data_IF_456941763280
#
_entry.id   IF_456941763280
#
_cell.length_a   1.000
_cell.length_b   1.000
_cell.length_c   1.000
_cell.angle_alpha   90.00
_cell.angle_beta   90.00
_cell.angle_gamma   90.00
#
_symmetry.space_group_name_H-M   'P 1'
#
loop_
_entity.id
_entity.type
_entity.pdbx_description
1 polymer ?
#
# COMPACT_ATOMS: atom_id res chain seq x y z
N UNK A 1 -10.82 12.03 -13.02
CA UNK A 1 -11.35 10.94 -12.85
C UNK A 1 -9.62 9.95 -12.24
N UNK A 2 -9.37 10.32 -11.05
CA UNK A 2 -7.24 10.21 -10.96
C UNK A 2 -7.94 9.29 -9.27
N UNK A 3 -8.59 9.41 -8.65
CA UNK A 3 -8.56 8.93 -7.55
C UNK A 3 -9.53 7.03 -7.46
N UNK A 4 -10.30 7.11 -9.21
CA UNK A 4 -10.74 5.78 -9.81
C UNK A 4 -9.53 4.85 -9.89
N UNK A 5 -7.77 5.14 -10.38
CA UNK A 5 -6.89 4.67 -10.76
C UNK A 5 -6.43 3.92 -9.80
N UNK A 6 -6.92 4.29 -8.56
CA UNK A 6 -6.02 3.62 -7.20
C UNK A 6 -7.09 2.74 -6.79
N UNK A 7 -8.14 2.86 -6.60
CA UNK A 7 -9.27 1.70 -6.63
C UNK A 7 -8.92 1.10 -7.96
N UNK A 8 -8.81 1.15 -8.97
CA UNK A 8 -9.15 0.12 -9.83
C UNK A 8 -7.86 -0.51 -10.05
N UNK A 9 -6.22 0.20 -9.37
CA UNK A 9 -4.79 -0.59 -9.31
C UNK A 9 -5.45 -1.94 -8.16
N UNK A 10 -6.03 -1.25 -7.36
CA UNK A 10 -6.79 -2.52 -5.85
C UNK A 10 -7.30 -3.32 -6.46
N UNK A 11 -8.75 -3.32 -7.20
CA UNK A 11 -9.68 -3.87 -7.59
C UNK A 11 -8.87 -4.62 -8.78
N UNK A 12 -7.80 -4.25 -9.88
CA UNK A 12 -7.73 -5.04 -10.87
C UNK A 12 -6.79 -6.29 -10.27
N UNK A 13 -5.86 -5.68 -8.92
CA UNK A 13 -5.18 -7.07 -8.30
C UNK A 13 -6.02 -7.80 -7.21
N UNK A 14 -7.03 -7.49 -6.97
CA UNK A 14 -7.49 -8.17 -5.61
C UNK A 14 -8.41 -9.26 -6.80
N UNK A 15 -9.71 -8.43 -8.24
CA UNK A 15 -10.72 -9.18 -8.87
C UNK A 15 -10.38 -9.48 -9.91
N UNK A 16 -9.68 -8.63 -10.82
CA UNK A 16 -9.92 -9.65 -12.13
C UNK A 16 -8.69 -10.15 -12.69
N UNK A 17 -7.23 -10.31 -11.45
CA UNK A 17 -6.18 -10.80 -11.76
C UNK A 17 -5.34 -10.76 -13.41
N UNK A 18 -5.35 -9.47 -13.56
CA UNK A 18 -4.55 -8.79 -14.68
C UNK A 18 -2.96 -8.77 -14.58
N UNK A 19 -2.57 -9.03 -15.74
CA UNK A 19 -0.36 -9.11 -15.43
C UNK A 19 -0.27 -8.71 -14.12
N UNK A 20 -0.05 -9.35 -13.71
CA UNK A 20 0.60 -9.30 -12.22
C UNK A 20 2.33 -8.06 -11.80
N UNK A 21 2.65 -7.87 -13.09
CA UNK A 21 4.28 -7.47 -13.41
C UNK A 21 3.82 -5.63 -13.01
N UNK A 22 3.24 -5.43 -13.57
CA UNK A 22 3.34 -4.09 -14.04
C UNK A 22 2.79 -2.69 -12.31
N UNK A 23 1.01 -3.80 -11.92
CA UNK A 23 0.13 -3.16 -11.28
C UNK A 23 0.93 -3.29 -9.62
N UNK A 24 1.60 -4.49 -9.69
CA UNK A 24 2.34 -5.00 -8.00
C UNK A 24 3.18 -3.91 -7.55
N UNK A 25 4.10 -3.57 -8.56
CA UNK A 25 5.31 -2.44 -8.33
C UNK A 25 4.70 -1.35 -7.47
N UNK A 26 3.65 -0.97 -8.09
CA UNK A 26 2.98 0.42 -7.35
C UNK A 26 2.50 0.11 -5.95
N UNK A 27 2.09 -1.31 -5.88
CA UNK A 27 1.79 -2.01 -4.51
C UNK A 27 2.09 -2.19 -3.55
N UNK A 28 3.12 -2.68 -3.98
CA UNK A 28 5.02 -3.37 -3.14
C UNK A 28 5.17 -1.64 -2.36
N UNK A 29 5.61 -0.66 -3.78
CA UNK A 29 6.05 1.06 -3.00
C UNK A 29 4.76 1.56 -1.72
N UNK A 30 4.19 1.21 -2.18
CA UNK A 30 3.18 2.07 -0.90
C UNK A 30 2.69 1.08 0.08
N UNK A 31 3.16 -0.02 0.19
CA UNK A 31 3.02 -1.25 1.35
C UNK A 31 3.91 -1.02 2.36
N UNK A 32 5.21 -0.89 1.34
CA UNK A 32 6.69 -1.02 2.03
C UNK A 32 7.02 0.30 2.63
N UNK A 33 6.47 1.55 2.05
CA UNK A 33 6.48 2.86 2.46
C UNK A 33 5.42 3.18 3.68
N UNK A 34 4.33 2.51 3.99
CA UNK A 34 3.71 2.51 4.96
C UNK A 34 3.86 1.39 6.02
N UNK A 35 4.50 0.72 5.58
CA UNK A 35 5.17 -0.50 6.60
C UNK A 35 6.14 0.39 7.17
N UNK A 36 7.19 0.82 6.71
CA UNK A 36 8.04 1.56 7.13
C UNK A 36 7.70 2.83 8.71
N UNK A 37 6.73 2.96 8.51
CA UNK A 37 5.87 4.09 9.67
C UNK A 37 6.38 5.33 9.62
N UNK A 38 6.73 5.66 9.04
CA UNK A 38 7.06 7.57 9.04
C UNK A 38 6.14 8.01 7.69
N UNK A 39 5.78 9.22 8.17
CA UNK A 39 4.04 9.86 7.56
C UNK A 39 4.65 10.74 6.13
N UNK A 40 6.17 10.72 6.13
CA UNK A 40 6.68 11.98 4.98
C UNK A 40 6.84 10.80 3.91
N UNK A 41 7.56 9.79 3.81
CA UNK A 41 7.88 8.99 3.31
C UNK A 41 6.48 8.20 2.59
N UNK A 42 5.96 7.46 3.42
CA UNK A 42 4.53 7.50 2.94
C UNK A 42 4.10 8.02 1.95
N UNK A 43 3.63 9.57 2.71
CA UNK A 43 3.19 10.80 1.90
C UNK A 43 3.65 11.44 0.54
N UNK A 44 5.06 10.73 0.76
CA UNK A 44 6.25 10.97 -0.62
C UNK A 44 5.94 9.68 -1.63
N UNK A 45 5.47 8.66 -1.53
CA UNK A 45 5.12 7.72 -2.26
C UNK A 45 3.91 8.05 -2.95
N UNK A 46 2.33 8.46 -1.60
CA UNK A 46 1.74 8.33 -2.47
C UNK A 46 1.25 9.96 -3.49
N UNK A 47 2.33 10.59 -3.39
CA UNK A 47 2.49 11.69 -4.25
C UNK A 47 2.40 11.10 -5.51
N UNK A 48 3.54 10.14 -5.53
CA UNK A 48 3.48 9.80 -7.22
C UNK A 48 1.76 9.16 -8.05
N UNK A 49 1.27 9.09 -6.80
CA UNK A 49 -0.15 8.65 -7.27
C UNK A 49 -1.38 9.82 -7.55
N UNK A 50 -0.93 11.28 -7.35
CA UNK A 50 -1.80 12.05 -7.03
C UNK A 50 -2.76 11.94 -5.84
N UNK A 51 -2.70 11.23 -5.04
CA UNK A 51 -3.34 10.75 -4.40
C UNK A 51 -3.91 12.08 -3.46
N UNK A 52 -5.55 12.08 -2.93
CA UNK A 52 -5.97 13.22 -2.45
C UNK A 52 -5.97 12.88 -0.82
N UNK A 53 -6.47 14.09 -0.25
CA UNK A 53 -6.52 14.38 1.36
C UNK A 53 -7.57 13.52 1.77
N UNK A 54 -7.91 12.61 1.21
CA UNK A 54 -8.73 11.83 1.97
C UNK A 54 -8.39 10.61 1.98
N UNK A 55 -7.45 9.93 0.77
CA UNK A 55 -6.49 8.86 0.84
C UNK A 55 -5.90 8.94 1.73
N UNK A 56 -4.84 9.93 2.10
CA UNK A 56 -3.73 10.43 2.55
C UNK A 56 -4.15 10.11 4.45
N UNK A 57 -5.37 10.46 4.34
CA UNK A 57 -5.87 10.49 5.82
C UNK A 57 -6.23 8.94 6.17
N UNK A 58 -6.36 8.36 4.98
CA UNK A 58 -6.73 7.06 5.00
C UNK A 58 -5.82 5.81 5.30
N UNK A 59 -4.56 6.17 4.64
CA UNK A 59 -3.13 5.60 5.23
C UNK A 59 -2.42 6.12 6.14
N UNK A 60 -2.72 7.36 6.75
CA UNK A 60 -2.14 7.58 7.49
C UNK A 60 -2.74 7.16 9.22
N UNK A 61 -4.17 6.64 8.84
CA UNK A 61 -4.35 5.42 10.09
C UNK A 61 -4.25 4.34 10.23
N UNK A 62 -3.66 3.74 8.93
CA UNK A 62 -3.29 2.62 8.84
C UNK A 62 -2.46 2.22 8.96
N UNK A 63 -1.30 4.00 8.99
CA UNK A 63 0.45 3.74 9.14
C UNK A 63 0.01 3.61 10.67
N UNK A 64 -0.60 4.13 11.79
CA UNK A 64 -0.62 4.53 12.88
C UNK A 64 -1.03 3.08 13.27
N UNK A 65 -1.75 2.14 12.97
CA UNK A 65 -2.31 0.77 13.20
C UNK A 65 -0.73 -0.26 13.52
N UNK A 66 0.50 -0.03 11.77
CA UNK A 66 1.21 -0.69 12.03
C UNK A 66 2.45 0.01 12.83
N UNK A 67 2.10 1.19 13.48
CA UNK A 67 3.04 1.70 14.18
C UNK A 67 3.05 1.39 15.90
N UNK A 68 1.13 1.12 16.21
CA UNK A 68 1.03 1.00 17.39
C UNK A 68 1.45 -0.56 17.21
N UNK A 69 1.31 -1.56 16.66
CA UNK A 69 1.23 -3.13 16.22
C UNK A 69 3.16 -3.24 16.40
N UNK A 70 4.01 -2.40 16.16
CA UNK A 70 5.02 -2.19 16.33
C UNK A 70 5.68 -2.99 15.23
N UNK A 71 7.11 -4.48 15.47
CA UNK A 71 7.88 -4.66 14.56
C UNK A 71 7.28 -5.63 14.09
N UNK A 72 6.84 -6.33 15.19
CA UNK A 72 6.08 -7.57 15.10
C UNK A 72 5.12 -7.91 14.55
N UNK A 73 4.14 -6.86 14.10
CA UNK A 73 2.86 -6.67 13.17
C UNK A 73 3.63 -6.68 12.04
N UNK A 74 4.62 -5.87 11.95
CA UNK A 74 5.16 -5.21 10.38
C UNK A 74 5.71 -6.67 9.29
N UNK A 75 6.18 -7.40 10.64
CA UNK A 75 6.91 -8.49 9.68
C UNK A 75 5.82 -9.43 9.76
N UNK A 76 4.87 -9.67 10.17
CA UNK A 76 4.22 -10.86 10.63
C UNK A 76 3.17 -10.34 8.56
N UNK A 77 2.69 -9.05 8.77
CA UNK A 77 1.85 -8.96 7.97
C UNK A 77 3.16 -8.67 5.97
N UNK A 78 4.17 -7.96 6.68
CA UNK A 78 5.13 -8.35 5.20
C UNK A 78 5.17 -9.92 5.12
N UNK A 79 5.63 -10.97 5.60
CA UNK A 79 5.82 -12.32 5.89
C UNK A 79 4.10 -12.92 5.12
N UNK A 80 3.16 -12.64 5.32
CA UNK A 80 2.10 -12.92 4.49
C UNK A 80 1.81 -12.73 3.43
N UNK A 81 2.20 -11.08 3.09
CA UNK A 81 1.42 -10.60 1.47
C UNK A 81 2.65 -11.33 0.98
N UNK A 82 4.34 -11.25 1.64
CA UNK A 82 5.09 -12.17 0.27
C UNK A 82 4.32 -13.43 0.03
N UNK A 83 4.66 -14.57 1.37
CA UNK A 83 4.03 -15.71 0.72
C UNK A 83 2.61 -15.64 -0.05
N UNK A 84 1.75 -14.74 0.05
CA UNK A 84 0.51 -14.88 -0.37
C UNK A 84 1.14 -14.73 -2.23
N UNK A 85 1.93 -13.73 -2.25
CA UNK A 85 2.30 -13.45 -3.52
C UNK A 85 3.41 -14.08 -4.09
N UNK A 86 3.71 -15.11 -3.66
CA UNK A 86 4.74 -16.08 -4.54
C UNK A 86 4.18 -17.81 -4.73
N UNK A 87 4.10 -17.74 -6.38
CA UNK A 87 3.22 -19.00 -6.24
C UNK A 87 3.11 -20.14 -6.11
#
# INVERSE_FOLDING_TARGET
>A
MKGTLLLLALLVTGELGFQTTEACIPFFEVFSAMAIGNKEIMNAALTKFDATDGERKGFEKIQECYNEGGLKAKFLDTTVLVTSSLP
#
